data_IF_541845302262
#
_entry.id   IF_541845302262
#
_cell.length_a   1.000
_cell.length_b   1.000
_cell.length_c   1.000
_cell.angle_alpha   90.00
_cell.angle_beta   90.00
_cell.angle_gamma   90.00
#
_symmetry.space_group_name_H-M   'P 1'
#
loop_
_entity.id
_entity.type
_entity.pdbx_description
1 polymer ?
#
# COMPACT_ATOMS: atom_id res chain seq x y z
N UNK A 1 10.04 -8.00 -17.51
CA UNK A 1 8.94 -7.08 -17.17
C UNK A 1 7.97 -7.47 -18.31
N UNK A 2 6.90 -8.33 -17.92
CA UNK A 2 5.75 -8.30 -18.65
C UNK A 2 4.75 -7.08 -17.88
N UNK A 3 4.68 -6.28 -18.77
CA UNK A 3 3.47 -5.28 -18.56
C UNK A 3 2.28 -5.38 -19.20
N UNK A 4 1.96 -6.37 -18.14
CA UNK A 4 0.48 -6.57 -17.93
C UNK A 4 -0.43 -5.40 -18.16
N UNK A 5 -1.42 -5.54 -19.51
CA UNK A 5 -2.39 -4.54 -19.53
C UNK A 5 -3.22 -4.73 -18.47
N UNK A 6 -3.70 -3.37 -17.77
CA UNK A 6 -4.19 -3.06 -16.51
C UNK A 6 -5.66 -3.51 -17.38
N UNK A 7 -6.40 -4.35 -17.22
CA UNK A 7 -7.75 -4.83 -17.84
C UNK A 7 -8.78 -4.06 -16.95
N UNK A 8 -9.60 -2.96 -17.30
CA UNK A 8 -10.21 -1.93 -16.44
C UNK A 8 -11.94 -2.73 -16.93
N UNK A 9 -12.27 -2.74 -15.97
CA UNK A 9 -14.21 -3.16 -16.38
C UNK A 9 -14.91 -1.77 -15.73
N UNK A 10 -16.05 -1.16 -16.40
CA UNK A 10 -16.92 -0.73 -15.29
C UNK A 10 -17.93 -1.05 -15.21
N UNK A 11 -18.40 -0.92 -13.75
CA UNK A 11 -19.29 -1.58 -12.93
C UNK A 11 -20.50 -0.66 -13.16
N UNK A 12 -21.78 -0.76 -13.23
CA UNK A 12 -22.80 -0.11 -13.42
C UNK A 12 -23.69 -0.14 -11.76
N UNK A 13 -23.82 0.97 -11.02
CA UNK A 13 -24.98 0.90 -10.16
C UNK A 13 -26.06 0.82 -10.21
N UNK A 14 -27.01 0.34 -9.73
CA UNK A 14 -28.75 0.12 -10.31
C UNK A 14 -28.78 1.34 -8.97
N UNK A 15 -30.19 2.03 -9.13
CA UNK A 15 -31.01 3.00 -8.55
C UNK A 15 -30.96 2.87 -6.85
N UNK A 16 -30.57 1.41 -6.37
CA UNK A 16 -30.79 1.24 -5.15
C UNK A 16 -29.20 1.43 -4.89
N UNK A 17 -28.37 1.98 -5.17
CA UNK A 17 -26.67 2.12 -4.72
C UNK A 17 -26.45 0.46 -5.07
N UNK A 18 -26.72 -0.65 -5.44
CA UNK A 18 -26.55 -1.51 -6.10
C UNK A 18 -24.93 -2.00 -7.33
N UNK A 19 -24.36 -3.02 -6.88
CA UNK A 19 -23.84 -3.52 -8.27
C UNK A 19 -23.37 -5.01 -7.91
N UNK A 20 -23.65 -6.04 -9.35
CA UNK A 20 -23.02 -7.22 -9.25
C UNK A 20 -22.00 -7.02 -10.32
N UNK A 21 -21.24 -8.22 -9.99
CA UNK A 21 -20.08 -8.06 -10.94
C UNK A 21 -19.52 -9.79 -10.72
N UNK A 22 -18.71 -10.45 -11.77
CA UNK A 22 -18.68 -12.01 -11.77
C UNK A 22 -17.33 -11.78 -12.87
N UNK A 23 -16.34 -11.69 -11.99
CA UNK A 23 -15.13 -11.40 -12.92
C UNK A 23 -14.62 -12.73 -12.89
N UNK A 24 -13.70 -13.04 -14.07
CA UNK A 24 -12.93 -14.05 -14.25
C UNK A 24 -11.41 -13.95 -13.47
N UNK A 25 -11.26 -14.55 -13.05
CA UNK A 25 -9.90 -14.71 -11.57
C UNK A 25 -9.78 -16.38 -11.71
N UNK A 26 -8.07 -16.42 -11.69
CA UNK A 26 -7.92 -17.72 -11.48
C UNK A 26 -8.01 -18.07 -9.75
N UNK A 27 -7.83 -19.31 -10.18
CA UNK A 27 -8.39 -19.83 -8.55
C UNK A 27 -7.19 -19.72 -7.64
N UNK A 28 -5.91 -19.22 -7.59
CA UNK A 28 -4.76 -18.92 -6.56
C UNK A 28 -5.13 -18.02 -6.23
N UNK A 29 -6.49 -16.91 -6.54
CA UNK A 29 -7.01 -15.38 -5.83
C UNK A 29 -5.39 -14.26 -6.56
N UNK A 30 -6.11 -13.73 -6.97
CA UNK A 30 -5.03 -12.03 -7.33
C UNK A 30 -5.88 -11.37 -6.45
N UNK A 31 -5.26 -10.10 -6.71
CA UNK A 31 -5.76 -9.01 -6.11
C UNK A 31 -6.25 -7.69 -7.07
N UNK A 32 -7.46 -7.55 -6.86
CA UNK A 32 -7.97 -6.65 -7.89
C UNK A 32 -8.54 -5.38 -6.93
N UNK A 33 -8.41 -4.05 -8.05
CA UNK A 33 -9.21 -2.68 -7.57
C UNK A 33 -9.78 -2.69 -7.58
N UNK A 34 -10.92 -1.73 -6.70
CA UNK A 34 -12.22 -1.38 -6.94
C UNK A 34 -12.12 0.15 -7.01
N UNK A 35 -12.21 0.95 -7.62
CA UNK A 35 -12.38 2.42 -7.91
C UNK A 35 -13.22 3.27 -8.07
N UNK A 36 -14.12 4.39 -7.01
CA UNK A 36 -15.25 5.02 -7.05
C UNK A 36 -14.44 6.56 -7.42
N UNK A 37 -15.34 6.63 -9.09
CA UNK A 37 -15.32 7.77 -9.17
C UNK A 37 -15.13 9.05 -8.95
N UNK A 38 -14.32 9.77 -8.74
CA UNK A 38 -13.83 11.22 -7.52
C UNK A 38 -13.89 10.67 -6.08
N UNK A 39 -12.97 9.47 -5.80
CA UNK A 39 -12.76 9.04 -4.57
C UNK A 39 -11.40 8.17 -4.53
N UNK A 40 -10.74 8.71 -3.52
CA UNK A 40 -9.57 7.90 -3.27
C UNK A 40 -9.46 7.17 -1.85
N UNK A 41 -8.61 6.55 -1.48
CA UNK A 41 -7.70 5.65 -2.46
C UNK A 41 -9.04 4.75 -3.38
N UNK A 42 -8.49 3.50 -3.77
CA UNK A 42 -8.78 2.36 -4.53
C UNK A 42 -9.58 1.33 -3.58
N UNK A 43 -10.42 0.71 -3.18
CA UNK A 43 -10.49 -0.27 -2.42
C UNK A 43 -9.60 -1.48 -2.78
N UNK A 44 -8.51 -2.27 -2.67
CA UNK A 44 -7.85 -3.47 -2.53
C UNK A 44 -9.08 -4.62 -2.41
N UNK A 45 -9.33 -5.55 -3.72
CA UNK A 45 -10.47 -7.08 -3.25
C UNK A 45 -9.21 -7.79 -3.99
N UNK A 46 -9.10 -9.05 -3.10
CA UNK A 46 -8.57 -10.63 -3.08
C UNK A 46 -10.10 -11.19 -3.74
N UNK A 47 -9.56 -11.91 -4.58
CA UNK A 47 -10.22 -12.45 -5.16
C UNK A 47 -10.14 -13.82 -5.60
N UNK A 48 -10.97 -14.59 -5.19
CA UNK A 48 -10.20 -16.28 -6.24
C UNK A 48 -11.54 -16.92 -6.79
N UNK A 49 -11.49 -18.11 -7.98
CA UNK A 49 -12.33 -18.48 -8.41
C UNK A 49 -13.56 -19.40 -7.57
N UNK A 50 -14.41 -18.75 -7.84
CA UNK A 50 -15.73 -19.24 -7.28
C UNK A 50 -15.95 -18.60 -6.03
N UNK A 51 -15.22 -17.61 -5.00
CA UNK A 51 -15.75 -16.61 -4.00
C UNK A 51 -16.83 -16.17 -4.18
N UNK A 52 -17.52 -15.57 -3.53
CA UNK A 52 -18.77 -15.02 -3.15
C UNK A 52 -18.08 -13.63 -2.24
N UNK A 53 -18.00 -13.06 -2.56
CA UNK A 53 -17.77 -11.49 -1.48
C UNK A 53 -18.71 -10.13 -1.81
N UNK A 54 -19.09 -9.88 -0.42
CA UNK A 54 -19.67 -8.79 -0.56
C UNK A 54 -18.79 -7.55 0.06
N UNK A 55 -19.21 -6.44 -0.64
CA UNK A 55 -18.63 -5.19 -0.28
C UNK A 55 -19.61 -3.91 -0.39
N UNK A 56 -19.92 -3.53 1.12
CA UNK A 56 -20.29 -2.23 1.79
C UNK A 56 -19.47 -1.21 1.40
N UNK A 57 -20.00 -0.28 0.65
CA UNK A 57 -18.97 1.07 0.51
C UNK A 57 -19.77 2.03 0.93
N UNK A 58 -19.26 2.82 1.80
CA UNK A 58 -19.91 4.46 2.16
C UNK A 58 -18.68 5.43 1.52
N UNK A 59 -19.69 6.14 0.84
CA UNK A 59 -18.93 7.70 0.70
C UNK A 59 -18.77 8.75 1.04
N UNK A 60 -18.18 9.14 1.89
CA UNK A 60 -17.62 10.11 3.12
C UNK A 60 -17.57 11.71 1.97
N UNK A 61 -18.03 12.44 3.02
CA UNK A 61 -17.13 13.68 2.42
C UNK A 61 -15.98 13.56 2.50
N UNK A 62 -15.24 14.61 1.60
CA UNK A 62 -13.51 14.49 1.39
C UNK A 62 -13.19 13.58 0.68
N UNK A 63 -13.99 13.01 -0.52
CA UNK A 63 -13.55 11.92 -1.16
C UNK A 63 -13.15 10.90 -0.86
N UNK A 64 -13.22 10.69 0.46
CA UNK A 64 -13.21 9.36 1.47
C UNK A 64 -14.00 8.10 1.13
N UNK A 65 -13.59 6.87 1.12
CA UNK A 65 -14.08 5.55 0.91
C UNK A 65 -14.06 4.82 2.15
N UNK A 66 -15.16 4.31 2.66
CA UNK A 66 -14.80 3.36 3.98
C UNK A 66 -15.86 2.11 3.68
N UNK A 67 -15.29 0.91 3.34
CA UNK A 67 -15.72 -0.32 3.16
C UNK A 67 -15.88 -1.60 4.49
N UNK A 68 -16.94 -2.34 4.17
CA UNK A 68 -17.15 -3.34 5.18
C UNK A 68 -17.33 -4.71 3.85
N UNK A 69 -16.18 -5.60 4.54
CA UNK A 69 -16.49 -6.94 4.08
C UNK A 69 -17.30 -8.03 4.46
N UNK A 70 -17.76 -8.69 3.70
CA UNK A 70 -18.36 -10.11 4.18
C UNK A 70 -18.25 -11.17 2.79
N UNK A 71 -18.61 -12.65 3.85
CA UNK A 71 -18.17 -13.35 2.52
C UNK A 71 -17.68 -14.06 2.77
N UNK A 72 -16.93 -15.06 1.35
CA UNK A 72 -15.75 -15.37 1.45
C UNK A 72 -14.87 -14.37 1.27
N UNK A 73 -13.25 -14.24 1.92
CA UNK A 73 -12.31 -13.91 1.92
C UNK A 73 -12.69 -12.73 2.86
N UNK A 74 -13.32 -12.49 3.21
CA UNK A 74 -13.72 -11.07 4.51
C UNK A 74 -12.51 -10.93 4.77
N UNK A 75 -11.63 -11.99 5.80
CA UNK A 75 -10.28 -11.62 6.44
C UNK A 75 -9.09 -11.00 5.46
N UNK A 76 -9.52 -11.73 4.91
CA UNK A 76 -8.24 -11.55 4.10
C UNK A 76 -8.24 -9.66 2.76
N UNK A 77 -9.63 -9.38 2.64
CA UNK A 77 -9.81 -7.98 1.95
C UNK A 77 -10.04 -7.20 3.53
N UNK A 78 -10.29 -7.13 4.67
CA UNK A 78 -10.49 -6.08 5.71
C UNK A 78 -8.25 -6.09 6.13
N UNK A 79 -8.01 -7.29 5.55
CA UNK A 79 -6.53 -7.21 5.79
C UNK A 79 -5.23 -6.31 4.79
N UNK A 80 -6.38 -6.41 3.79
CA UNK A 80 -5.53 -5.49 2.28
C UNK A 80 -6.28 -4.14 2.39
N UNK A 81 -7.57 -3.79 2.78
CA UNK A 81 -7.79 -2.66 2.89
C UNK A 81 -7.41 -1.94 4.34
N UNK A 82 -6.55 -2.30 5.03
CA UNK A 82 -6.31 -1.80 6.37
C UNK A 82 -4.86 -1.39 5.93
N UNK A 83 -3.82 -2.17 4.77
CA UNK A 83 -2.44 -1.85 4.72
C UNK A 83 -3.18 -0.45 4.03
N UNK A 84 -3.64 -0.14 2.91
CA UNK A 84 -4.01 0.76 1.84
C UNK A 84 -4.73 1.66 2.22
N UNK A 85 -5.11 2.18 3.43
CA UNK A 85 -5.65 2.97 4.28
C UNK A 85 -4.46 4.06 4.68
N UNK A 86 -4.44 5.05 3.40
CA UNK A 86 -3.18 5.66 3.54
C UNK A 86 -3.74 7.10 4.00
N UNK A 87 -4.68 7.48 4.61
CA UNK A 87 -5.38 9.06 5.25
C UNK A 87 -4.27 9.23 6.21
N UNK A 88 -4.12 8.33 7.15
CA UNK A 88 -3.42 8.04 8.05
C UNK A 88 -1.27 8.62 7.57
N UNK A 89 -1.15 8.41 6.81
CA UNK A 89 -0.14 8.67 6.36
C UNK A 89 0.47 10.28 5.70
N UNK A 90 -0.09 10.15 4.82
CA UNK A 90 -0.01 12.09 4.16
C UNK A 90 -1.07 12.85 4.71
N UNK A 91 -1.43 12.75 6.46
CA UNK A 91 -1.56 13.66 6.85
C UNK A 91 -0.87 14.79 7.21
N UNK A 92 -0.50 16.16 7.80
CA UNK A 92 0.38 17.13 8.28
C UNK A 92 1.31 16.91 9.23
N UNK A 93 0.47 16.30 10.25
CA UNK A 93 1.23 15.94 11.50
C UNK A 93 2.10 14.32 11.14
N UNK A 94 2.05 13.91 10.18
CA UNK A 94 2.73 12.11 10.09
C UNK A 94 4.21 12.76 9.21
N UNK A 95 3.65 13.81 8.11
CA UNK A 95 4.36 13.87 7.00
C UNK A 95 5.69 14.92 7.82
N UNK A 96 5.47 15.98 8.88
CA UNK A 96 6.62 16.98 9.67
C UNK A 96 7.41 15.83 10.72
N UNK A 97 6.87 14.69 10.92
CA UNK A 97 7.31 13.93 11.96
C UNK A 97 9.39 13.74 11.72
N UNK A 98 9.53 13.36 12.80
CA UNK A 98 11.42 13.00 12.41
C UNK A 98 11.27 11.32 12.18
N UNK A 99 12.77 11.41 11.15
CA UNK A 99 12.25 9.91 10.61
C UNK A 99 12.42 8.64 11.65
N UNK A 100 12.95 8.79 13.21
CA UNK A 100 12.55 8.21 14.04
C UNK A 100 11.20 7.96 14.65
N UNK A 101 10.22 8.57 15.17
CA UNK A 101 8.94 8.66 15.57
C UNK A 101 8.09 8.31 14.23
N UNK A 102 8.41 8.44 13.12
CA UNK A 102 7.43 8.19 11.81
C UNK A 102 7.79 6.85 11.88
N UNK A 103 9.37 6.32 11.80
CA UNK A 103 9.59 4.97 11.83
C UNK A 103 8.71 4.18 12.99
N UNK A 104 8.85 4.47 14.17
CA UNK A 104 7.97 3.90 15.22
C UNK A 104 6.44 3.68 14.88
N UNK A 105 5.74 4.68 14.48
CA UNK A 105 4.42 4.66 14.08
C UNK A 105 4.40 3.83 12.91
N UNK A 106 5.25 3.63 12.02
CA UNK A 106 4.92 2.68 10.60
C UNK A 106 5.54 1.23 11.57
N UNK A 107 6.00 0.95 12.65
CA UNK A 107 6.20 0.00 13.18
C UNK A 107 4.73 -0.97 14.17
N UNK A 108 4.39 -0.11 14.72
CA UNK A 108 3.19 0.02 15.15
C UNK A 108 1.84 -0.44 14.83
N UNK A 109 2.01 0.04 13.64
CA UNK A 109 0.95 0.12 12.51
C UNK A 109 1.15 -1.42 11.91
N UNK A 110 2.46 -2.04 11.26
CA UNK A 110 2.69 -3.14 11.10
C UNK A 110 2.61 -4.18 11.74
N UNK A 111 2.66 -3.84 13.05
CA UNK A 111 2.20 -5.09 14.16
C UNK A 111 0.84 -5.11 14.55
N UNK A 112 -0.19 -4.28 14.35
CA UNK A 112 -1.88 -4.11 14.31
C UNK A 112 -2.02 -5.13 13.04
N UNK A 113 -0.86 -4.89 11.98
CA UNK A 113 -1.65 -5.81 11.09
C UNK A 113 -1.72 -6.85 10.81
N UNK A 114 -0.05 -7.49 11.93
CA UNK A 114 -0.17 -8.88 12.39
C UNK A 114 -1.37 -9.54 12.75
N UNK A 115 -1.70 -8.75 13.89
CA UNK A 115 -3.02 -9.26 14.04
C UNK A 115 -3.67 -9.80 13.32
N UNK A 116 -4.30 -9.08 12.26
CA UNK A 116 -5.03 -9.12 11.45
C UNK A 116 -5.13 -10.69 10.47
N UNK A 117 -3.86 -10.43 9.79
CA UNK A 117 -3.14 -11.08 9.29
C UNK A 117 -3.10 -12.56 10.07
N UNK A 118 -3.19 -13.05 11.12
CA UNK A 118 -3.07 -14.01 11.84
C UNK A 118 -4.73 -14.48 11.87
N UNK A 119 -5.50 -14.11 11.61
CA UNK A 119 -7.19 -14.48 10.76
C UNK A 119 -7.33 -15.32 9.70
N UNK A 120 -6.46 -14.68 8.86
CA UNK A 120 -6.12 -15.39 7.50
C UNK A 120 -5.59 -16.79 7.89
N UNK A 121 -6.87 -17.99 7.05
CA UNK A 121 -6.43 -19.13 7.67
C UNK A 121 -5.77 -19.96 6.71
N UNK A 122 -5.22 -19.18 5.01
CA UNK A 122 -4.92 -20.29 4.27
C UNK A 122 -3.79 -19.15 4.24
N UNK A 123 -2.48 -20.46 4.82
CA UNK A 123 -1.35 -19.83 5.00
C UNK A 123 -0.85 -19.63 3.57
N UNK A 124 -0.49 -20.11 2.75
CA UNK A 124 -0.01 -19.31 1.55
C UNK A 124 -0.37 -17.76 1.47
N UNK A 125 -2.08 -17.71 1.34
CA UNK A 125 -2.12 -16.60 0.80
C UNK A 125 -1.78 -15.13 1.97
N UNK A 126 -1.74 -16.05 3.32
CA UNK A 126 -1.68 -15.31 4.53
C UNK A 126 -0.41 -14.69 4.40
N UNK A 127 1.18 -15.66 4.00
CA UNK A 127 2.26 -15.22 3.40
C UNK A 127 2.51 -14.29 2.53
N UNK A 128 1.69 -14.19 1.30
CA UNK A 128 2.20 -13.87 0.28
C UNK A 128 1.60 -12.35 0.82
N UNK A 129 0.02 -12.30 1.42
CA UNK A 129 -0.20 -10.87 1.40
C UNK A 129 0.61 -10.31 2.41
N UNK A 130 1.07 -10.83 4.01
CA UNK A 130 2.12 -10.42 4.58
C UNK A 130 3.13 -10.17 4.27
N UNK A 131 4.01 -10.87 2.91
CA UNK A 131 4.88 -10.03 2.36
C UNK A 131 4.48 -8.59 1.55
N UNK A 132 3.66 -8.71 1.17
CA UNK A 132 3.10 -7.16 0.16
C UNK A 132 3.05 -6.01 1.69
N UNK A 133 2.30 -6.38 2.64
CA UNK A 133 2.37 -5.16 3.60
C UNK A 133 3.58 -4.88 3.91
N UNK A 134 4.54 -5.95 4.02
CA UNK A 134 6.10 -5.67 4.30
C UNK A 134 6.81 -4.90 3.35
N UNK A 135 6.72 -5.25 1.90
CA UNK A 135 7.04 -4.50 0.95
C UNK A 135 6.41 -2.92 1.44
N UNK A 136 5.10 -2.87 1.24
CA UNK A 136 4.55 -1.30 1.16
C UNK A 136 4.65 -0.46 2.40
N UNK A 137 5.05 -1.17 3.63
CA UNK A 137 5.90 -0.21 4.93
C UNK A 137 7.25 -0.14 4.42
N UNK A 138 7.91 -0.91 3.85
CA UNK A 138 9.64 -0.54 3.87
C UNK A 138 9.46 0.72 2.45
N UNK A 139 8.75 0.99 1.53
CA UNK A 139 8.56 1.67 0.66
C UNK A 139 7.89 3.18 1.62
N UNK A 140 7.54 3.09 2.25
CA UNK A 140 6.76 4.22 3.09
C UNK A 140 8.14 4.76 4.17
N UNK A 141 8.60 4.01 4.49
CA UNK A 141 9.94 4.11 5.98
C UNK A 141 10.99 5.18 4.93
N UNK A 142 11.15 4.62 3.70
CA UNK A 142 12.32 5.14 2.58
C UNK A 142 11.91 6.33 1.61
N UNK A 143 10.66 6.62 1.40
CA UNK A 143 10.24 7.53 0.89
C UNK A 143 9.61 8.89 2.41
N UNK A 144 10.03 8.37 3.05
CA UNK A 144 10.01 9.37 4.40
C UNK A 144 10.58 10.79 3.92
N UNK A 145 12.00 10.77 3.49
CA UNK A 145 12.76 11.75 3.19
C UNK A 145 12.18 12.96 1.21
N UNK A 146 11.10 11.85 1.03
CA UNK A 146 10.48 12.72 -0.43
C UNK A 146 9.30 13.69 0.42
N UNK A 147 8.79 13.44 1.66
CA UNK A 147 7.90 13.57 2.11
C UNK A 147 7.25 14.80 3.34
N UNK A 148 8.73 15.20 3.52
CA UNK A 148 9.11 16.61 4.31
C UNK A 148 9.84 17.48 3.74
N UNK A 149 10.04 18.81 4.63
CA UNK A 149 10.65 20.04 4.58
C UNK A 149 11.72 19.39 4.43
N UNK A 150 12.96 20.14 3.82
CA UNK A 150 14.18 20.37 3.58
C UNK A 150 15.04 19.36 5.07
N UNK A 151 14.51 19.87 6.32
CA UNK A 151 15.02 19.50 7.12
C UNK A 151 14.94 17.84 7.56
N UNK A 152 14.22 16.95 6.93
CA UNK A 152 13.87 15.81 7.39
C UNK A 152 15.21 15.26 6.66
N UNK A 153 15.77 15.91 5.58
CA UNK A 153 16.79 15.49 4.74
C UNK A 153 18.11 14.87 5.83
N UNK A 154 18.64 15.70 6.93
CA UNK A 154 19.35 15.74 7.75
C UNK A 154 19.54 14.83 9.02
N UNK A 155 18.12 14.16 8.95
CA UNK A 155 18.03 13.21 9.95
C UNK A 155 18.94 11.81 10.23
N UNK A 156 19.73 12.08 11.35
CA UNK A 156 20.89 11.20 11.35
C UNK A 156 20.32 9.76 11.20
N UNK A 157 19.18 9.21 12.07
CA UNK A 157 18.77 8.15 12.39
C UNK A 157 17.97 7.26 10.38
N UNK A 158 17.67 8.20 9.29
CA UNK A 158 17.47 7.42 8.47
C UNK A 158 18.79 6.94 7.75
N UNK A 159 19.69 7.49 7.63
CA UNK A 159 20.79 6.70 6.64
C UNK A 159 21.10 5.62 7.16
N UNK A 160 20.88 5.32 8.65
CA UNK A 160 21.49 4.12 9.20
C UNK A 160 20.31 2.93 8.93
N UNK A 161 19.03 3.54 8.91
CA UNK A 161 18.24 2.54 8.50
C UNK A 161 17.90 2.36 6.82
N UNK A 162 18.50 2.85 5.81
CA UNK A 162 18.65 2.78 4.46
C UNK A 162 19.59 1.67 4.61
N UNK A 163 20.70 1.58 5.38
CA UNK A 163 22.22 1.13 5.13
C UNK A 163 21.27 -0.65 5.49
N UNK A 164 19.93 -0.49 6.40
CA UNK A 164 20.21 -1.64 6.79
C UNK A 164 19.05 -2.72 6.15
N UNK A 165 18.56 -1.78 4.67
CA UNK A 165 18.27 -2.53 3.89
C UNK A 165 18.89 -3.86 2.63
N UNK A 166 18.38 -4.69 2.43
CA UNK A 166 19.09 -6.20 1.98
C UNK A 166 17.86 -5.58 0.60
N UNK A 167 19.25 -5.08 -0.48
CA UNK A 167 18.58 -4.76 -1.71
C UNK A 167 18.90 -5.89 -2.92
N UNK A 168 20.01 -6.95 -2.46
CA UNK A 168 19.80 -8.51 -3.04
C UNK A 168 18.74 -9.76 -2.69
N UNK A 169 17.95 -9.69 -1.56
CA UNK A 169 16.73 -10.23 -0.97
C UNK A 169 15.53 -9.90 -2.05
N UNK A 170 15.56 -10.58 -3.45
CA UNK A 170 14.03 -10.13 -4.57
C UNK A 170 13.09 -10.31 -3.19
N UNK A 171 12.86 -11.19 -2.35
CA UNK A 171 11.35 -11.43 -1.86
C UNK A 171 11.30 -10.32 -0.72
N UNK A 172 12.42 -9.32 -0.32
CA UNK A 172 12.34 -7.94 0.46
C UNK A 172 12.37 -6.58 -0.30
N UNK A 173 12.89 -6.95 -1.05
CA UNK A 173 12.59 -5.61 -2.48
C UNK A 173 12.37 -5.87 -3.29
N UNK A 174 11.03 -4.23 -3.16
CA UNK A 174 10.32 -4.01 -4.77
C UNK A 174 11.37 -3.47 -5.73
N UNK A 175 10.45 -3.30 -7.37
CA UNK A 175 11.23 -1.90 -7.86
C UNK A 175 11.20 -0.46 -7.52
N UNK A 176 10.35 -0.55 -6.44
CA UNK A 176 9.89 1.07 -6.22
C UNK A 176 10.81 1.17 -4.79
N UNK A 177 11.24 0.37 -4.22
CA UNK A 177 11.90 0.25 -2.89
C UNK A 177 13.07 0.85 -3.40
N UNK A 178 13.78 -0.19 -4.33
CA UNK A 178 14.66 0.17 -5.06
C UNK A 178 14.87 1.67 -5.80
N UNK A 179 14.27 2.07 -6.32
CA UNK A 179 13.98 3.65 -6.85
C UNK A 179 14.02 4.93 -5.68
N UNK A 180 13.29 4.53 -4.72
CA UNK A 180 13.45 5.38 -3.54
C UNK A 180 14.92 5.03 -3.18
N UNK A 181 15.53 4.27 -2.76
CA UNK A 181 16.90 3.95 -2.09
C UNK A 181 17.90 4.71 -3.09
N UNK A 182 17.95 4.20 -4.31
CA UNK A 182 18.53 4.88 -5.58
C UNK A 182 18.74 6.25 -5.38
N UNK A 183 17.60 7.08 -5.48
CA UNK A 183 16.77 8.25 -5.31
C UNK A 183 17.07 9.09 -4.12
N UNK A 184 17.38 8.19 -3.02
CA UNK A 184 18.15 9.38 -1.50
C UNK A 184 19.69 9.19 -1.90
N UNK A 185 20.21 8.25 -2.11
CA UNK A 185 22.02 7.99 -2.54
C UNK A 185 21.75 8.92 -3.44
N UNK A 186 21.39 9.30 -4.50
CA UNK A 186 21.71 10.45 -5.23
C UNK A 186 21.37 11.97 -5.14
N UNK A 187 20.67 12.02 -3.82
CA UNK A 187 20.06 12.97 -3.50
C UNK A 187 21.29 13.49 -2.52
N UNK A 188 22.31 12.58 -1.64
CA UNK A 188 23.04 12.91 -1.11
C UNK A 188 24.53 13.44 -1.48
N UNK A 189 24.82 13.00 -3.06
CA UNK A 189 25.68 13.33 -4.17
C UNK A 189 25.50 15.08 -4.59
N UNK A 190 26.10 16.18 -3.32
CA UNK A 190 25.84 17.28 -3.90
C UNK A 190 27.12 18.28 -4.45
N UNK A 191 27.40 16.92 -5.68
CA UNK A 191 28.74 17.10 -6.21
C UNK A 191 28.17 17.37 -7.75
N UNK A 192 27.05 16.96 -7.87
CA UNK A 192 26.03 17.28 -9.10
C UNK A 192 25.25 18.32 -9.08
N UNK A 193 25.01 19.21 -10.40
CA UNK A 193 24.45 19.85 -10.72
C UNK A 193 23.21 19.68 -10.98
N UNK A 194 22.23 19.41 -10.38
CA UNK A 194 20.62 18.88 -10.76
C UNK A 194 19.84 19.97 -11.71
N UNK A 195 20.42 21.18 -12.14
CA UNK A 195 19.54 22.27 -12.75
C UNK A 195 19.55 21.74 -14.40
N UNK A 196 19.95 20.75 -14.85
CA UNK A 196 20.18 20.23 -15.76
C UNK A 196 19.33 19.08 -16.34
N UNK A 197 18.66 18.27 -15.40
CA UNK A 197 17.60 17.84 -15.84
C UNK A 197 16.25 18.00 -15.84
N UNK A 198 15.67 17.49 -17.05
CA UNK A 198 14.48 17.68 -17.20
C UNK A 198 13.21 17.62 -16.39
#
# INVERSE_FOLDING_TARGET
>A
AVQGSLKRDTLKVNEKGEFQYIPVVPQKGEVYELFVKGYRPGVPLFLSGGDQVNVEITLLPEQVVECVFSGDRERENEYLYAIEDSREWYSPEVTTLAFKDFKLRTDEKEKQLQALANRIKDQDVRERLARQAYLCFQVRRVSWYCSGSRENVDDPDFPTFVATINLNDSLTCSEELLEYVIGWHLSQDTSRDWSDYP
#
